data_IF_563593434717
#
_entry.id   IF_563593434717
#
_cell.length_a   1.000
_cell.length_b   1.000
_cell.length_c   1.000
_cell.angle_alpha   90.00
_cell.angle_beta   90.00
_cell.angle_gamma   90.00
#
_symmetry.space_group_name_H-M   'P 1'
#
loop_
_entity.id
_entity.type
_entity.pdbx_description
1 polymer ?
#
# COMPACT_ATOMS: atom_id res chain seq x y z
N UNK A 1 -9.12 22.83 -13.21
CA UNK A 1 -10.38 22.00 -13.21
C UNK A 1 -9.83 20.75 -14.07
N UNK A 2 -9.56 20.51 -15.06
CA UNK A 2 -9.36 19.47 -15.66
C UNK A 2 -8.44 18.64 -15.15
N UNK A 3 -7.16 19.02 -14.47
CA UNK A 3 -6.22 18.64 -13.89
C UNK A 3 -6.65 17.74 -12.30
N UNK A 4 -7.52 18.89 -11.82
CA UNK A 4 -8.06 18.23 -10.40
C UNK A 4 -8.69 17.27 -10.73
N UNK A 5 -9.58 16.66 -11.62
CA UNK A 5 -10.33 15.86 -12.28
C UNK A 5 -9.58 14.98 -12.73
N UNK A 6 -8.76 15.13 -13.37
CA UNK A 6 -7.46 14.11 -13.74
C UNK A 6 -7.03 12.60 -12.74
N UNK A 7 -6.40 14.04 -11.78
CA UNK A 7 -5.95 13.26 -10.01
C UNK A 7 -6.87 12.11 -9.28
N UNK A 8 -8.35 12.84 -9.37
CA UNK A 8 -9.12 11.91 -8.72
C UNK A 8 -9.64 10.75 -9.84
N UNK A 9 -9.72 10.68 -10.60
CA UNK A 9 -9.27 9.48 -11.94
C UNK A 9 -8.61 8.54 -11.84
N UNK A 10 -7.44 9.09 -11.63
CA UNK A 10 -6.06 8.14 -11.26
C UNK A 10 -6.06 7.47 -9.65
N UNK A 11 -6.76 8.03 -8.83
CA UNK A 11 -7.14 8.01 -7.34
C UNK A 11 -8.15 6.66 -7.38
N UNK A 12 -9.21 6.78 -8.37
CA UNK A 12 -10.31 5.90 -8.49
C UNK A 12 -9.69 5.03 -8.86
N UNK A 13 -9.04 4.92 -9.88
CA UNK A 13 -8.15 3.59 -10.54
C UNK A 13 -7.26 2.68 -9.83
N UNK A 14 -7.00 3.40 -8.71
CA UNK A 14 -6.03 2.59 -7.79
C UNK A 14 -6.40 2.23 -6.99
N UNK A 15 -7.76 2.53 -6.52
CA UNK A 15 -8.80 1.95 -5.19
C UNK A 15 -9.34 0.12 -5.76
N UNK A 16 -9.30 0.17 -6.94
CA UNK A 16 -10.43 -0.69 -7.28
C UNK A 16 -10.01 -2.20 -7.76
N UNK A 17 -8.52 -2.43 -7.04
CA UNK A 17 -8.49 -3.60 -7.72
C UNK A 17 -8.65 -4.44 -6.25
N UNK A 18 -8.96 -4.47 -5.56
CA UNK A 18 -9.52 -5.47 -4.05
C UNK A 18 -10.57 -6.27 -4.97
N UNK A 19 -9.78 -7.43 -5.53
CA UNK A 19 -10.90 -8.45 -5.70
C UNK A 19 -10.99 -9.31 -4.19
N UNK A 20 -12.03 -8.83 -3.45
CA UNK A 20 -12.94 -10.03 -2.41
C UNK A 20 -13.72 -11.09 -2.92
N UNK A 21 -13.21 -12.36 -3.34
CA UNK A 21 -13.94 -13.44 -3.85
C UNK A 21 -14.40 -13.78 -2.73
N UNK A 22 -15.49 -13.63 -1.67
CA UNK A 22 -16.47 -14.01 -0.85
C UNK A 22 -16.80 -15.25 -1.32
N UNK A 23 -16.18 -16.60 -0.77
CA UNK A 23 -16.55 -18.08 -0.68
C UNK A 23 -17.61 -18.23 0.00
N UNK A 24 -19.38 -18.73 -0.85
CA UNK A 24 -20.48 -19.36 0.27
C UNK A 24 -20.08 -20.58 1.39
N UNK A 25 -17.91 -20.69 1.53
CA UNK A 25 -17.60 -21.75 2.54
C UNK A 25 -17.58 -21.09 4.01
N UNK A 26 -17.33 -19.46 3.41
CA UNK A 26 -16.86 -18.84 4.92
C UNK A 26 -15.87 -18.23 4.62
N UNK A 27 -14.55 -18.63 3.16
CA UNK A 27 -13.39 -18.41 3.18
C UNK A 27 -13.03 -17.58 2.51
N UNK A 28 -12.13 -17.04 2.99
CA UNK A 28 -11.83 -15.46 2.57
C UNK A 28 -10.39 -15.27 1.88
N UNK A 29 -10.84 -14.31 0.94
CA UNK A 29 -9.20 -14.32 -0.16
C UNK A 29 -9.16 -12.62 -0.34
N UNK A 30 -7.79 -11.87 -0.01
CA UNK A 30 -7.81 -10.77 -0.51
C UNK A 30 -6.48 -10.31 -1.11
N UNK A 31 -5.95 -9.56 -2.71
CA UNK A 31 -5.20 -9.78 -2.94
C UNK A 31 -5.03 -8.29 -3.34
N UNK A 32 -4.27 -7.24 -2.61
CA UNK A 32 -3.74 -6.30 -2.60
C UNK A 32 -2.28 -5.97 -3.37
N UNK A 33 -1.94 -4.86 -4.26
CA UNK A 33 -0.97 -4.68 -5.13
C UNK A 33 -0.58 -3.00 -5.04
N UNK A 34 -0.37 -2.53 -3.65
CA UNK A 34 -0.18 -1.20 -3.83
C UNK A 34 0.91 -0.75 -4.84
N UNK A 35 1.06 0.43 -5.25
CA UNK A 35 1.99 1.20 -6.18
C UNK A 35 1.48 2.91 -5.65
N UNK A 36 2.45 3.40 -5.39
CA UNK A 36 2.94 4.72 -4.81
C UNK A 36 4.16 4.83 -5.76
N UNK A 37 3.89 6.45 -5.70
CA UNK A 37 4.98 6.98 -6.31
C UNK A 37 4.96 8.48 -4.94
N UNK A 38 6.68 8.76 -4.38
CA UNK A 38 7.08 10.02 -4.18
C UNK A 38 7.83 10.58 -4.54
N UNK A 39 7.41 12.05 -4.19
CA UNK A 39 8.38 13.65 -4.16
C UNK A 39 8.75 13.91 -3.07
N UNK A 40 10.33 14.10 -2.98
CA UNK A 40 10.93 14.36 -1.49
C UNK A 40 11.04 16.18 -2.21
N UNK A 41 10.73 16.76 -1.20
CA UNK A 41 10.98 17.94 -1.08
C UNK A 41 11.97 18.23 0.13
N UNK A 42 13.25 18.91 -0.14
CA UNK A 42 14.37 18.59 0.21
C UNK A 42 14.63 20.29 0.84
N UNK A 43 15.26 20.73 2.60
CA UNK A 43 14.81 21.89 2.96
C UNK A 43 15.95 22.29 2.03
N UNK A 44 16.14 23.86 2.59
CA UNK A 44 16.68 25.05 1.87
C UNK A 44 18.79 24.58 2.10
N UNK A 45 18.82 24.30 3.22
CA UNK A 45 20.28 24.15 4.03
C UNK A 45 20.47 22.60 2.85
N UNK A 46 19.84 21.39 2.51
CA UNK A 46 20.48 20.74 1.22
C UNK A 46 20.63 20.87 0.50
N UNK A 47 19.69 22.65 -0.14
CA UNK A 47 20.05 22.70 -1.38
C UNK A 47 21.19 23.34 -2.08
N UNK A 48 21.88 23.95 -0.16
CA UNK A 48 23.14 24.69 -0.42
C UNK A 48 24.09 23.73 -0.78
N UNK A 49 24.07 22.50 0.17
CA UNK A 49 25.22 21.37 -0.82
C UNK A 49 24.78 20.32 -2.06
N UNK A 50 23.78 21.16 -2.94
CA UNK A 50 23.40 20.88 -4.54
C UNK A 50 22.38 19.75 -4.28
N UNK A 51 21.99 18.93 -3.22
CA UNK A 51 20.79 17.97 -3.18
C UNK A 51 19.86 18.58 -4.33
N UNK A 52 18.73 17.66 -4.80
CA UNK A 52 17.57 17.88 -5.36
C UNK A 52 16.49 17.38 -5.27
N UNK A 53 15.50 17.76 -4.92
CA UNK A 53 14.04 17.35 -5.00
C UNK A 53 14.40 15.87 -5.83
N UNK A 54 13.39 15.07 -5.71
CA UNK A 54 13.19 13.06 -6.49
C UNK A 54 12.55 12.53 -6.49
N UNK A 55 11.87 12.29 -7.38
CA UNK A 55 10.41 11.02 -7.01
C UNK A 55 11.37 9.84 -6.77
N UNK A 56 10.58 9.14 -6.14
CA UNK A 56 10.22 7.69 -5.23
C UNK A 56 9.21 7.15 -6.12
N UNK A 57 9.38 5.88 -6.15
CA UNK A 57 8.35 4.80 -6.67
C UNK A 57 8.38 3.56 -5.86
N UNK A 58 7.36 3.02 -5.26
CA UNK A 58 6.96 1.96 -4.31
C UNK A 58 5.94 1.18 -5.56
N UNK A 59 6.40 -0.19 -4.68
CA UNK A 59 5.38 -1.66 -5.29
C UNK A 59 5.55 -2.78 -4.59
N UNK A 60 4.46 -2.97 -3.90
CA UNK A 60 3.78 -4.20 -3.10
C UNK A 60 2.84 -5.07 -3.65
N UNK A 61 2.94 -6.31 -2.80
CA UNK A 61 2.43 -7.03 -2.95
C UNK A 61 1.67 -7.56 -1.90
N UNK A 62 0.54 -7.58 -1.13
CA UNK A 62 -0.15 -8.22 0.05
C UNK A 62 -1.23 -9.12 -0.42
N UNK A 63 -0.95 -10.36 0.43
CA UNK A 63 -1.90 -11.33 -0.07
C UNK A 63 -2.58 -11.84 1.37
N UNK A 64 -3.70 -12.09 1.82
CA UNK A 64 -4.71 -12.20 2.93
C UNK A 64 -5.26 -13.34 2.55
N UNK A 65 -5.72 -14.30 3.64
CA UNK A 65 -6.31 -15.46 3.50
C UNK A 65 -6.71 -16.19 4.40
N UNK A 66 -7.93 -16.65 4.75
CA UNK A 66 -8.62 -17.02 6.09
C UNK A 66 -10.22 -17.51 6.27
N UNK A 67 -10.41 -17.10 7.22
CA UNK A 67 -11.78 -18.11 7.54
C UNK A 67 -12.96 -17.18 7.87
N UNK A 68 -14.12 -16.63 7.94
CA UNK A 68 -15.52 -16.03 8.66
C UNK A 68 -16.22 -17.33 8.41
N UNK A 69 -16.86 -16.68 9.91
CA UNK A 69 -17.99 -17.14 10.76
C UNK A 69 -18.63 -16.57 10.86
N UNK A 70 -19.53 -16.54 10.08
CA UNK A 70 -20.79 -15.67 10.34
C UNK A 70 -22.20 -15.98 10.79
N UNK A 71 -22.69 -15.27 10.98
CA UNK A 71 -24.76 -15.86 11.56
C UNK A 71 -25.34 -15.00 10.98
N UNK A 72 -27.17 -15.87 10.97
CA UNK A 72 -27.69 -15.83 10.03
C UNK A 72 -28.51 -14.10 10.12
N UNK A 73 -27.68 -13.15 11.14
CA UNK A 73 -28.15 -12.11 11.69
C UNK A 73 -27.02 -10.99 11.07
N UNK A 74 -26.06 -11.61 10.32
CA UNK A 74 -25.05 -10.87 9.62
C UNK A 74 -23.88 -10.61 10.20
N UNK A 75 -23.50 -10.75 11.48
CA UNK A 75 -22.82 -10.69 12.01
C UNK A 75 -21.75 -11.78 12.05
N UNK A 76 -20.34 -11.48 11.32
CA UNK A 76 -19.42 -12.33 11.71
C UNK A 76 -17.86 -12.17 12.08
N UNK A 77 -17.27 -13.25 12.42
CA UNK A 77 -15.51 -13.10 12.84
C UNK A 77 -14.90 -13.68 11.58
N UNK A 78 -13.89 -12.62 10.97
CA UNK A 78 -12.94 -13.54 10.43
C UNK A 78 -11.70 -13.47 11.15
N UNK A 79 -10.53 -14.68 10.51
CA UNK A 79 -9.32 -14.65 11.06
C UNK A 79 -8.49 -14.50 9.58
N UNK A 80 -7.62 -14.06 9.25
CA UNK A 80 -6.76 -13.60 8.02
C UNK A 80 -5.27 -13.73 8.34
N UNK A 81 -4.79 -14.64 7.65
CA UNK A 81 -2.94 -14.55 7.74
C UNK A 81 -3.29 -13.55 6.89
N UNK A 82 -1.84 -12.52 6.65
CA UNK A 82 -1.51 -11.98 6.02
C UNK A 82 0.06 -12.33 5.94
N UNK A 83 0.43 -12.32 4.75
CA UNK A 83 2.03 -11.94 4.02
C UNK A 83 2.06 -11.07 2.83
N UNK A 84 2.66 -10.55 3.04
CA UNK A 84 3.17 -8.94 1.91
C UNK A 84 4.70 -9.20 1.46
N UNK A 85 5.23 -8.67 0.54
CA UNK A 85 6.68 -7.93 0.20
C UNK A 85 6.33 -6.65 -0.86
N UNK A 86 7.40 -5.78 0.00
CA UNK A 86 7.19 -4.12 -0.58
C UNK A 86 8.31 -3.90 -0.79
N UNK A 87 9.05 -3.14 -2.42
CA UNK A 87 9.65 -2.64 -3.05
C UNK A 87 10.00 -1.02 -3.14
N UNK A 88 10.91 -0.67 -2.34
CA UNK A 88 10.50 0.93 -2.58
C UNK A 88 11.92 1.33 -2.99
N UNK A 89 11.95 2.21 -4.09
CA UNK A 89 12.72 3.47 -4.29
C UNK A 89 13.07 4.49 -3.94
N UNK A 90 14.02 4.90 -3.58
CA UNK A 90 14.30 6.38 -3.22
C UNK A 90 15.13 7.07 -3.85
N UNK A 91 15.35 8.05 -4.50
CA UNK A 91 16.55 8.62 -5.17
C UNK A 91 16.84 10.14 -4.58
N UNK A 92 18.09 10.62 -4.28
CA UNK A 92 18.78 11.69 -4.07
C UNK A 92 19.71 12.23 -4.91
N UNK A 93 19.15 13.23 -5.43
CA UNK A 93 20.16 13.78 -6.89
C UNK A 93 21.09 14.73 -6.54
N UNK A 94 21.96 15.05 -6.95
CA UNK A 94 23.22 15.75 -6.88
C UNK A 94 23.75 16.71 -8.10
N UNK A 95 24.16 18.00 -7.85
CA UNK A 95 23.89 18.88 -8.92
C UNK A 95 25.85 19.09 -8.65
N UNK A 96 26.66 18.09 -8.41
CA UNK A 96 27.64 18.54 -8.40
C UNK A 96 28.48 17.42 -9.58
N UNK A 97 29.39 18.09 -9.94
CA UNK A 97 30.61 17.78 -11.24
C UNK A 97 30.92 15.85 -10.73
N UNK A 98 31.36 15.60 -9.71
CA UNK A 98 32.12 14.91 -8.67
C UNK A 98 31.78 13.85 -7.77
N UNK A 99 30.18 14.08 -7.67
CA UNK A 99 29.64 12.99 -6.44
C UNK A 99 28.11 12.54 -7.66
N UNK A 100 28.55 11.30 -7.40
CA UNK A 100 26.83 10.60 -8.12
C UNK A 100 25.71 10.52 -7.14
N UNK A 101 24.52 10.17 -8.03
CA UNK A 101 23.44 10.09 -7.38
C UNK A 101 23.18 9.11 -6.57
N UNK A 102 22.57 9.16 -5.09
CA UNK A 102 22.34 7.92 -4.05
C UNK A 102 21.00 7.45 -4.56
N UNK A 103 21.18 6.18 -4.69
CA UNK A 103 20.00 5.32 -4.85
C UNK A 103 19.56 4.56 -3.58
N UNK A 104 18.92 4.36 -3.01
CA UNK A 104 18.06 3.85 -1.85
C UNK A 104 16.76 3.10 -2.06
N UNK A 105 17.29 1.70 -1.94
CA UNK A 105 16.05 0.77 -2.37
C UNK A 105 15.94 -0.32 -0.87
N UNK A 106 14.96 -0.31 -0.48
CA UNK A 106 14.26 -0.87 0.83
C UNK A 106 13.10 -2.12 0.13
N UNK A 107 13.90 -3.31 0.35
CA UNK A 107 12.75 -4.83 -0.01
C UNK A 107 12.20 -5.01 1.69
N UNK A 108 11.53 -5.25 1.77
CA UNK A 108 10.44 -5.49 3.53
C UNK A 108 9.25 -7.14 3.10
N UNK A 109 8.90 -7.43 4.35
CA UNK A 109 8.44 -8.61 3.87
C UNK A 109 7.90 -8.45 4.87
N UNK A 110 6.44 -8.52 4.81
CA UNK A 110 5.22 -8.54 6.03
C UNK A 110 4.75 -10.19 6.37
N UNK A 111 4.39 -10.04 7.52
CA UNK A 111 3.82 -11.20 7.69
C UNK A 111 2.96 -11.04 9.27
N UNK A 112 1.27 -11.13 8.81
CA UNK A 112 0.67 -10.97 10.43
C UNK A 112 -0.54 -11.26 10.23
N UNK A 113 -1.52 -11.02 11.35
CA UNK A 113 -2.48 -11.79 11.40
C UNK A 113 -3.23 -10.77 11.26
N UNK A 114 -4.76 -10.95 10.65
CA UNK A 114 -5.85 -9.68 10.55
C UNK A 114 -7.20 -10.73 11.23
N UNK A 115 -7.54 -10.28 12.42
CA UNK A 115 -8.76 -10.15 13.17
C UNK A 115 -9.57 -9.33 12.56
N UNK A 116 -10.94 -9.75 11.83
CA UNK A 116 -11.76 -8.67 11.29
C UNK A 116 -13.22 -8.97 11.82
N UNK A 117 -14.22 -7.95 12.35
CA UNK A 117 -15.18 -7.93 12.03
C UNK A 117 -16.18 -7.23 10.95
N UNK A 118 -17.04 -8.52 11.25
CA UNK A 118 -17.96 -8.15 10.00
C UNK A 118 -19.86 -7.90 10.14
N UNK A 119 -19.99 -6.84 10.21
CA UNK A 119 -21.46 -6.12 10.08
C UNK A 119 -22.30 -5.99 9.04
N UNK A 120 -22.74 -7.21 8.67
CA UNK A 120 -23.37 -7.10 7.18
C UNK A 120 -22.86 -6.60 6.16
N UNK A 121 -23.13 -5.40 5.49
CA UNK A 121 -22.19 -4.80 4.53
C UNK A 121 -20.80 -3.75 4.87
N UNK A 122 -20.44 -4.04 5.81
CA UNK A 122 -19.34 -3.29 6.71
C UNK A 122 -18.85 -4.28 7.53
N UNK A 123 -17.38 -4.26 7.43
CA UNK A 123 -15.76 -4.60 8.15
C UNK A 123 -14.77 -3.57 8.73
N UNK A 124 -14.17 -4.24 10.23
CA UNK A 124 -13.40 -3.38 10.40
C UNK A 124 -12.46 -4.79 10.88
N UNK A 125 -11.08 -4.19 10.11
CA UNK A 125 -9.86 -5.21 10.53
C UNK A 125 -9.18 -4.41 11.64
N UNK A 126 -8.54 -5.36 12.36
CA UNK A 126 -7.52 -4.32 13.63
C UNK A 126 -6.42 -5.45 12.68
N UNK A 127 -5.14 -4.79 12.17
CA UNK A 127 -3.88 -5.51 11.77
C UNK A 127 -3.09 -5.47 12.59
N UNK A 128 -2.06 -6.08 13.09
CA UNK A 128 -0.53 -5.86 13.47
C UNK A 128 0.47 -6.21 12.50
N UNK A 129 0.64 -5.41 11.96
CA UNK A 129 2.25 -5.36 10.77
C UNK A 129 3.40 -4.98 11.58
#
# INVERSE_FOLDING_TARGET
>A
MKDLKRLFFIISIFAIFNISVFAKSGSEFILNVPIGASYSIISKNMKDYKMKNSFGFDVGVNAQFGGMFQNEEGFGISLLGDIGYSHDNYKIKYDGNYLKDYYFRYDSIQVGLLPKLNIRGFSIGIGAE
#
